data_IF_160887097653
#
_entry.id   IF_160887097653
#
_cell.length_a   1.000
_cell.length_b   1.000
_cell.length_c   1.000
_cell.angle_alpha   90.00
_cell.angle_beta   90.00
_cell.angle_gamma   90.00
#
_symmetry.space_group_name_H-M   'P 1'
#
loop_
_entity.id
_entity.type
_entity.pdbx_description
1 polymer ?
#
# COMPACT_ATOMS: atom_id res chain seq x y z
N UNK A 1 14.47 31.90 -23.00
CA UNK A 1 13.61 30.86 -22.09
C UNK A 1 14.46 29.87 -21.83
N UNK A 2 14.63 29.59 -21.39
CA UNK A 2 15.92 28.43 -21.11
C UNK A 2 15.43 27.63 -20.09
N UNK A 3 14.74 26.71 -20.49
CA UNK A 3 14.77 25.34 -19.82
C UNK A 3 16.13 24.40 -19.66
N UNK A 4 16.69 24.28 -18.89
CA UNK A 4 18.18 23.44 -18.47
C UNK A 4 17.60 21.86 -17.51
N UNK A 5 17.81 21.27 -18.69
CA UNK A 5 18.15 19.66 -18.47
C UNK A 5 18.63 19.50 -17.30
N UNK A 6 18.45 18.62 -16.33
CA UNK A 6 19.30 18.08 -15.31
C UNK A 6 19.56 17.20 -15.80
N UNK A 7 20.66 16.78 -16.39
CA UNK A 7 21.92 15.45 -16.34
C UNK A 7 21.42 14.24 -15.46
N UNK A 8 20.98 12.94 -16.31
CA UNK A 8 21.05 12.15 -15.94
C UNK A 8 22.96 11.81 -15.24
N UNK A 9 23.13 10.95 -13.96
CA UNK A 9 24.18 10.44 -13.50
C UNK A 9 24.04 8.89 -13.39
N UNK A 10 24.63 7.88 -14.00
CA UNK A 10 24.32 6.60 -13.38
C UNK A 10 25.87 6.65 -12.30
N UNK A 11 25.46 6.04 -11.54
CA UNK A 11 26.21 4.71 -10.78
C UNK A 11 25.47 3.63 -9.64
N UNK A 12 26.39 2.58 -10.00
CA UNK A 12 26.27 1.10 -9.17
C UNK A 12 25.04 0.97 -8.23
N UNK A 13 23.99 -0.13 -8.62
CA UNK A 13 23.10 -0.94 -7.90
C UNK A 13 23.56 -1.62 -6.60
N UNK A 14 24.26 -1.05 -5.58
CA UNK A 14 24.28 -1.36 -4.54
C UNK A 14 23.56 -2.48 -3.83
N UNK A 15 23.58 -3.36 -3.90
CA UNK A 15 22.19 -4.45 -3.00
C UNK A 15 22.39 -4.43 -1.43
N UNK A 16 22.76 -3.55 -0.86
CA UNK A 16 22.89 -3.31 0.31
C UNK A 16 21.77 -2.67 0.96
N UNK A 17 21.17 -1.56 -0.10
CA UNK A 17 19.66 -0.77 0.00
C UNK A 17 18.33 -1.55 0.31
N UNK A 18 18.59 -2.63 0.24
CA UNK A 18 17.40 -3.44 0.18
C UNK A 18 17.04 -3.83 1.74
N UNK A 19 18.13 -3.86 2.21
CA UNK A 19 18.21 -4.77 3.94
C UNK A 19 18.18 -3.74 5.23
N UNK A 20 18.74 -2.56 4.60
CA UNK A 20 19.00 -1.01 5.42
C UNK A 20 17.42 -0.82 5.32
N UNK A 21 16.04 -1.35 4.41
CA UNK A 21 14.74 -0.58 4.84
C UNK A 21 13.92 -0.73 6.01
N UNK A 22 14.87 -2.34 6.85
CA UNK A 22 13.97 -2.91 7.66
C UNK A 22 14.34 -2.52 9.22
N UNK A 23 15.07 -1.74 9.50
CA UNK A 23 15.78 -0.84 10.28
C UNK A 23 15.70 1.26 10.81
N UNK A 24 14.53 1.50 9.84
CA UNK A 24 14.17 2.68 9.78
C UNK A 24 14.11 3.13 11.12
N UNK A 25 14.28 3.93 11.90
CA UNK A 25 13.42 4.62 13.13
C UNK A 25 12.64 5.63 12.43
N UNK A 26 11.62 5.15 12.49
CA UNK A 26 10.10 5.94 11.77
C UNK A 26 9.93 7.76 12.69
N UNK A 27 9.96 8.19 12.17
CA UNK A 27 9.26 9.50 12.98
C UNK A 27 8.29 9.07 13.53
N UNK A 28 7.67 9.31 14.97
CA UNK A 28 6.91 9.41 15.31
C UNK A 28 5.46 10.50 15.04
N UNK A 29 5.90 11.47 14.33
CA UNK A 29 4.76 12.55 13.87
C UNK A 29 5.34 12.90 12.09
N UNK A 30 4.56 13.27 12.12
CA UNK A 30 4.25 14.16 10.55
C UNK A 30 5.41 15.26 9.87
N UNK A 31 6.29 14.79 9.36
CA UNK A 31 8.06 15.74 9.15
C UNK A 31 7.76 16.74 8.10
N UNK A 32 8.35 17.59 7.78
CA UNK A 32 8.29 19.08 6.68
C UNK A 32 8.41 18.00 5.26
N UNK A 33 7.66 18.12 4.53
CA UNK A 33 7.87 18.05 2.97
C UNK A 33 8.64 18.97 1.96
N UNK A 34 9.55 18.61 1.07
CA UNK A 34 10.18 19.55 -0.20
C UNK A 34 9.08 19.04 -0.81
N UNK A 35 9.32 20.58 -2.30
CA UNK A 35 8.36 19.97 -3.55
C UNK A 35 8.23 18.43 -4.34
N UNK A 36 9.49 18.05 -4.45
CA UNK A 36 9.31 17.03 -5.09
C UNK A 36 8.36 15.96 -4.32
N UNK A 37 8.40 15.78 -3.09
CA UNK A 37 8.01 14.98 -2.17
C UNK A 37 6.38 15.47 -1.97
N UNK A 38 5.98 16.68 -1.94
CA UNK A 38 4.68 17.02 -2.05
C UNK A 38 3.96 17.33 -3.55
N UNK A 39 4.68 16.56 -4.45
CA UNK A 39 4.28 16.56 -6.25
C UNK A 39 3.60 15.22 -6.06
N UNK A 40 4.53 14.16 -5.46
CA UNK A 40 4.46 13.06 -5.38
C UNK A 40 3.41 12.55 -4.69
N UNK A 41 2.98 13.16 -3.28
CA UNK A 41 1.39 13.10 -2.51
C UNK A 41 0.36 13.40 -3.67
N UNK A 42 0.37 14.94 -4.23
CA UNK A 42 -0.45 15.11 -4.63
C UNK A 42 -1.04 14.49 -6.35
N UNK A 43 0.20 14.08 -6.66
CA UNK A 43 -0.35 13.05 -8.18
C UNK A 43 -0.95 12.04 -7.32
N UNK A 44 -0.19 11.40 -5.99
CA UNK A 44 -1.15 9.75 -5.95
C UNK A 44 -2.19 10.19 -4.91
N UNK A 45 -2.37 11.08 -4.48
CA UNK A 45 -3.89 11.28 -3.78
C UNK A 45 -4.62 12.12 -5.19
N UNK A 46 -4.62 12.54 -6.45
CA UNK A 46 -5.27 12.24 -7.50
C UNK A 46 -5.21 11.32 -8.44
N UNK A 47 -4.66 10.20 -8.22
CA UNK A 47 -4.81 8.88 -8.63
C UNK A 47 -6.11 8.02 -7.85
N UNK A 48 -6.25 8.51 -6.58
CA UNK A 48 -7.40 7.78 -5.48
C UNK A 48 -7.30 6.50 -5.66
N UNK A 49 -5.86 5.64 -5.51
CA UNK A 49 -5.46 3.99 -4.74
C UNK A 49 -5.82 4.09 -3.52
N UNK A 50 -5.82 3.01 -3.38
CA UNK A 50 -6.10 2.96 -1.80
C UNK A 50 -4.96 3.01 -0.82
N UNK A 51 -3.59 2.02 -1.75
CA UNK A 51 -2.22 1.96 -1.66
C UNK A 51 -1.53 2.26 -2.74
N UNK A 52 -0.75 2.52 -2.77
CA UNK A 52 0.86 2.98 -3.63
C UNK A 52 1.89 1.76 -3.95
N UNK A 53 2.50 1.60 -4.64
CA UNK A 53 3.73 0.83 -5.17
C UNK A 53 4.21 1.91 -5.72
N UNK A 54 6.24 1.71 -5.96
CA UNK A 54 6.81 2.30 -6.81
C UNK A 54 6.36 1.95 -8.09
N UNK A 55 5.90 0.88 -9.07
CA UNK A 55 5.68 1.10 -10.07
C UNK A 55 4.41 2.22 -10.56
N UNK A 56 3.68 2.96 -9.24
CA UNK A 56 2.42 3.61 -9.82
C UNK A 56 3.27 5.36 -9.79
N UNK A 57 4.56 5.25 -8.80
CA UNK A 57 5.38 6.25 -9.61
C UNK A 57 6.16 6.41 -10.83
N UNK A 58 6.57 5.10 -11.33
CA UNK A 58 6.75 5.11 -12.75
C UNK A 58 5.69 5.09 -13.41
N UNK A 59 4.54 4.93 -13.79
CA UNK A 59 3.67 5.08 -14.62
C UNK A 59 3.53 6.43 -14.53
N UNK A 60 2.70 7.07 -13.16
CA UNK A 60 2.28 8.50 -12.96
C UNK A 60 3.61 9.68 -13.54
N UNK A 61 4.68 9.29 -12.76
CA UNK A 61 5.56 10.42 -12.49
C UNK A 61 6.84 10.24 -13.41
N UNK A 62 6.92 9.06 -14.58
CA UNK A 62 8.14 8.82 -15.46
C UNK A 62 9.55 8.62 -14.80
N UNK A 63 9.13 8.37 -13.15
CA UNK A 63 10.02 7.73 -12.37
C UNK A 63 11.31 6.56 -12.46
N UNK A 64 12.22 6.61 -12.55
CA UNK A 64 13.02 5.31 -12.35
C UNK A 64 12.64 4.58 -11.22
N UNK A 65 12.58 3.11 -11.48
CA UNK A 65 12.55 1.81 -10.01
C UNK A 65 13.10 2.66 -9.05
N UNK A 66 14.30 3.14 -9.23
CA UNK A 66 15.09 3.89 -7.95
C UNK A 66 15.04 4.77 -7.24
N UNK A 67 14.32 5.81 -7.95
CA UNK A 67 14.27 7.22 -7.79
C UNK A 67 12.58 6.97 -6.82
N UNK A 68 11.65 5.65 -7.55
CA UNK A 68 10.45 5.86 -6.91
C UNK A 68 10.63 4.88 -5.61
N UNK A 69 11.36 3.68 -5.43
CA UNK A 69 11.62 3.47 -4.13
C UNK A 69 12.55 4.22 -3.05
N UNK A 70 12.99 5.27 -3.46
CA UNK A 70 13.90 6.11 -2.44
C UNK A 70 12.76 7.34 -1.92
N UNK A 71 11.60 7.53 -3.00
CA UNK A 71 10.93 8.77 -2.55
C UNK A 71 9.86 8.03 -1.65
N UNK A 72 9.32 6.41 -2.05
CA UNK A 72 8.61 6.02 -0.89
C UNK A 72 9.34 5.83 0.09
N UNK A 73 11.10 5.35 0.11
CA UNK A 73 11.47 5.32 1.89
C UNK A 73 11.18 6.53 2.54
N UNK A 74 11.59 7.68 1.87
CA UNK A 74 11.46 9.07 2.34
C UNK A 74 10.19 9.67 3.00
N UNK A 75 9.17 9.44 2.22
CA UNK A 75 8.12 9.72 2.31
C UNK A 75 8.09 8.73 4.13
N UNK A 76 7.79 7.23 3.47
CA UNK A 76 7.41 6.85 4.49
C UNK A 76 8.34 7.14 6.03
N UNK A 77 9.67 7.12 6.01
CA UNK A 77 10.54 7.62 7.23
C UNK A 77 9.66 9.02 7.79
N UNK A 78 9.54 10.34 6.90
CA UNK A 78 8.56 11.16 7.29
C UNK A 78 7.26 11.27 7.38
N UNK A 79 6.75 10.08 8.17
CA UNK A 79 5.08 9.48 8.17
C UNK A 79 4.45 9.98 7.86
N UNK A 80 4.32 10.62 5.99
CA UNK A 80 3.51 10.65 5.21
C UNK A 80 2.66 9.32 4.89
N UNK A 81 3.27 8.27 4.73
CA UNK A 81 3.00 7.28 4.28
C UNK A 81 3.45 6.47 5.08
N UNK A 82 2.48 5.19 5.09
CA UNK A 82 2.42 4.44 6.05
C UNK A 82 2.76 2.92 5.04
N UNK A 83 3.84 2.50 5.44
CA UNK A 83 4.19 0.74 4.98
C UNK A 83 3.01 -0.43 5.16
N UNK A 84 2.25 -0.64 4.47
CA UNK A 84 0.69 -2.10 4.97
C UNK A 84 2.31 -3.21 4.61
N UNK A 85 3.17 -3.93 3.84
CA UNK A 85 4.09 -4.49 3.62
C UNK A 85 5.59 -4.00 2.84
N UNK A 86 5.88 -5.38 2.24
CA UNK A 86 6.90 -4.59 1.52
C UNK A 86 6.57 -4.67 0.04
N UNK A 87 7.31 -3.16 -0.52
CA UNK A 87 6.60 -2.83 -1.36
C UNK A 87 5.26 -1.97 -1.40
N UNK A 88 4.22 -2.29 -0.64
CA UNK A 88 3.08 -1.26 -0.79
C UNK A 88 2.82 -0.34 0.82
N UNK A 89 2.49 0.54 0.04
CA UNK A 89 2.45 2.08 0.90
C UNK A 89 0.86 2.12 0.91
N UNK A 90 0.35 3.54 1.77
CA UNK A 90 -1.39 4.26 1.48
C UNK A 90 -0.49 5.30 2.12
N UNK A 91 -1.03 6.16 1.87
CA UNK A 91 -0.92 8.01 2.14
C UNK A 91 -1.18 7.54 3.38
N UNK A 92 -1.04 8.12 4.29
CA UNK A 92 -1.45 8.48 5.66
C UNK A 92 -2.48 10.32 5.60
N UNK A 93 -3.66 10.24 6.25
CA UNK A 93 -4.62 11.31 6.15
C UNK A 93 -4.00 12.35 6.93
N UNK A 94 -3.85 13.69 6.03
CA UNK A 94 -3.22 14.77 6.80
C UNK A 94 -3.99 15.40 8.41
N UNK A 95 -5.38 14.64 8.25
CA UNK A 95 -5.87 14.80 9.95
C UNK A 95 -5.47 13.57 11.03
N UNK A 96 -4.92 12.69 11.09
CA UNK A 96 -4.26 11.58 11.53
C UNK A 96 -3.30 11.77 12.00
N UNK A 97 -3.86 12.03 13.79
CA UNK A 97 -3.24 11.87 14.93
C UNK A 97 -1.86 10.92 15.23
N UNK A 98 -1.76 10.16 14.38
CA UNK A 98 -0.30 9.23 13.86
C UNK A 98 0.05 9.18 12.68
N UNK A 99 1.31 8.44 12.98
CA UNK A 99 1.79 8.13 11.31
C UNK A 99 1.52 6.99 10.76
N UNK A 100 0.55 5.98 11.50
CA UNK A 100 0.76 4.73 11.40
C UNK A 100 -1.18 4.22 11.78
N UNK A 101 -1.97 4.99 11.40
CA UNK A 101 -3.61 5.57 11.77
C UNK A 101 -4.07 3.88 11.19
N UNK A 102 -4.74 3.39 11.49
CA UNK A 102 -5.66 2.01 10.87
C UNK A 102 -6.47 2.28 9.71
N UNK A 103 -6.12 1.80 9.13
CA UNK A 103 -6.67 2.22 7.65
C UNK A 103 -8.57 1.90 7.77
N UNK A 104 -9.22 2.81 7.02
CA UNK A 104 -10.29 3.12 7.80
C UNK A 104 -11.34 1.86 6.52
N UNK A 105 -10.91 1.67 5.93
CA UNK A 105 -11.31 0.89 4.43
C UNK A 105 -10.50 -0.75 4.43
N UNK A 106 -11.06 -1.69 5.40
CA UNK A 106 -10.15 -3.09 5.24
C UNK A 106 -10.42 -3.91 4.04
N UNK A 107 -11.36 -3.69 3.21
CA UNK A 107 -11.91 -4.60 2.30
C UNK A 107 -10.67 -3.88 0.83
N UNK A 108 -10.68 -2.38 0.65
CA UNK A 108 -10.14 -1.91 -0.52
C UNK A 108 -8.19 -2.50 0.13
N UNK A 109 -8.32 -2.26 0.86
CA UNK A 109 -6.77 -2.73 1.46
C UNK A 109 -6.44 -4.24 1.13
N UNK A 110 -7.35 -4.89 1.46
CA UNK A 110 -7.97 -6.42 1.25
C UNK A 110 -7.19 -6.68 -0.60
N UNK A 111 -8.19 -6.39 -0.93
CA UNK A 111 -7.89 -6.26 -2.69
C UNK A 111 -6.98 -6.22 -3.34
N UNK A 112 -6.15 -4.91 -2.82
CA UNK A 112 -4.52 -4.70 -3.16
C UNK A 112 -3.46 -5.48 -2.92
N UNK A 113 -3.80 -6.10 -1.61
CA UNK A 113 -3.03 -7.13 -1.07
C UNK A 113 -3.09 -8.48 -2.06
N UNK A 114 -4.41 -9.05 -1.39
CA UNK A 114 -4.40 -10.49 -1.97
C UNK A 114 -5.06 -11.04 -3.36
N UNK A 115 -5.41 -10.14 -4.30
CA UNK A 115 -5.52 -10.17 -5.40
C UNK A 115 -5.10 -10.83 -6.33
N UNK A 116 -5.12 -11.75 -6.87
CA UNK A 116 -7.00 -12.05 -7.49
C UNK A 116 -7.49 -13.04 -6.06
N UNK A 117 -8.59 -12.69 -5.13
CA UNK A 117 -9.09 -12.77 -4.22
C UNK A 117 -10.53 -12.06 -4.39
N UNK A 118 -11.41 -12.82 -2.82
CA UNK A 118 -12.71 -12.29 -2.68
C UNK A 118 -13.26 -12.44 -1.24
N UNK A 119 -13.85 -11.43 -1.10
CA UNK A 119 -14.12 -11.01 0.88
C UNK A 119 -15.47 -12.34 1.01
N UNK A 120 -14.98 -12.99 2.39
CA UNK A 120 -15.76 -14.15 2.08
C UNK A 120 -16.61 -14.29 3.82
N UNK A 121 -17.16 -14.99 4.15
CA UNK A 121 -17.59 -15.68 5.76
C UNK A 121 -17.94 -14.68 6.01
N UNK A 122 -18.00 -14.39 7.57
CA UNK A 122 -19.07 -13.60 8.20
C UNK A 122 -18.57 -12.21 7.80
N UNK A 123 -17.29 -11.56 7.36
CA UNK A 123 -17.32 -10.49 6.99
C UNK A 123 -18.35 -9.91 5.32
N UNK A 124 -18.17 -11.26 4.54
CA UNK A 124 -19.66 -10.70 3.38
C UNK A 124 -20.79 -10.87 3.92
N UNK A 125 -21.04 -12.24 5.25
CA UNK A 125 -22.66 -11.53 5.86
C UNK A 125 -22.83 -10.44 6.62
N UNK A 126 -21.99 -9.71 7.30
CA UNK A 126 -22.15 -8.68 7.57
C UNK A 126 -22.32 -7.65 6.39
N UNK A 127 -21.45 -7.34 5.25
CA UNK A 127 -21.84 -6.64 4.16
C UNK A 127 -23.28 -6.74 3.80
N UNK A 128 -23.68 -7.67 3.91
CA UNK A 128 -24.90 -7.87 2.90
C UNK A 128 -26.25 -8.36 3.76
N UNK A 129 -25.90 -7.73 5.12
CA UNK A 129 -26.74 -7.85 6.51
C UNK A 129 -27.73 -8.59 6.42
N UNK A 130 -26.95 -10.23 6.57
CA UNK A 130 -27.06 -11.54 7.10
C UNK A 130 -26.85 -11.83 8.31
N UNK A 131 -26.32 -10.71 8.99
CA UNK A 131 -25.93 -10.39 10.32
C UNK A 131 -26.13 -9.03 10.94
N UNK A 132 -26.32 -9.03 12.22
CA UNK A 132 -25.99 -7.71 13.22
C UNK A 132 -24.22 -7.84 13.74
N UNK A 133 -24.18 -8.97 13.75
CA UNK A 133 -22.63 -8.72 14.24
C UNK A 133 -21.52 -8.30 13.73
N UNK A 134 -21.05 -7.35 14.63
CA UNK A 134 -20.04 -6.28 14.28
C UNK A 134 -18.24 -7.65 14.18
N UNK A 135 -17.36 -7.94 13.19
CA UNK A 135 -16.11 -8.80 13.07
C UNK A 135 -15.35 -7.27 13.51
N UNK A 136 -14.42 -8.11 13.66
CA UNK A 136 -12.92 -7.40 13.82
C UNK A 136 -12.08 -7.84 13.13
N UNK A 137 -12.30 -8.86 12.42
CA UNK A 137 -11.46 -9.29 11.15
C UNK A 137 -12.44 -9.57 9.89
N UNK A 138 -11.35 -9.10 8.53
CA UNK A 138 -12.18 -9.54 7.19
C UNK A 138 -12.07 -10.89 6.72
N UNK A 139 -11.95 -12.02 5.91
CA UNK A 139 -11.62 -12.92 5.57
C UNK A 139 -11.86 -13.09 4.47
N UNK A 140 -10.56 -13.34 3.56
CA UNK A 140 -10.11 -13.11 2.67
C UNK A 140 -10.00 -14.35 1.93
N UNK A 141 -10.35 -14.62 0.65
CA UNK A 141 -10.04 -16.31 -0.17
C UNK A 141 -9.54 -15.70 -1.31
N UNK A 142 -8.08 -15.89 -1.74
CA UNK A 142 -7.26 -15.60 -2.85
C UNK A 142 -6.44 -17.00 -3.23
N UNK A 143 -5.83 -16.86 -4.09
CA UNK A 143 -5.16 -17.66 -4.79
C UNK A 143 -3.64 -17.33 -4.94
N UNK A 144 -3.27 -16.65 -3.72
CA UNK A 144 -2.18 -16.33 -3.07
C UNK A 144 -1.68 -17.17 -2.33
N UNK A 145 -1.00 -17.80 -2.19
CA UNK A 145 -0.55 -18.66 -1.12
C UNK A 145 0.13 -17.86 0.02
N UNK A 146 0.03 -17.74 0.96
CA UNK A 146 -0.05 -17.27 2.45
C UNK A 146 0.86 -17.96 3.36
N UNK A 147 1.69 -17.42 4.17
CA UNK A 147 2.59 -18.17 4.86
C UNK A 147 1.64 -18.45 6.14
N UNK A 148 1.02 -17.50 6.14
CA UNK A 148 0.37 -17.98 7.57
C UNK A 148 -1.45 -17.25 7.22
N UNK A 149 -2.18 -17.50 7.96
CA UNK A 149 -3.74 -17.71 7.75
C UNK A 149 -4.18 -16.45 8.20
N UNK A 150 -3.69 -16.45 9.57
CA UNK A 150 -4.17 -14.92 10.10
C UNK A 150 -3.13 -14.21 10.12
N UNK A 151 -3.61 -12.70 9.75
CA UNK A 151 -2.59 -11.43 9.74
C UNK A 151 -2.78 -10.57 10.15
N UNK A 152 -2.18 -9.68 10.68
CA UNK A 152 -2.15 -8.36 11.19
C UNK A 152 -1.18 -7.33 10.30
N UNK A 153 -2.34 -6.19 10.16
CA UNK A 153 -1.37 -5.60 8.99
C UNK A 153 -2.38 -3.78 9.50
N UNK A 154 -1.23 -3.27 9.69
CA UNK A 154 -1.47 -1.56 9.90
C UNK A 154 -2.59 -2.00 11.00
N UNK A 155 -2.99 -2.44 12.02
CA UNK A 155 -3.68 -2.72 12.62
C UNK A 155 -5.04 -3.95 12.73
N UNK A 156 -5.38 -3.81 11.01
CA UNK A 156 -6.58 -5.04 10.50
C UNK A 156 -6.46 -6.28 10.52
N UNK A 157 -7.23 -6.92 10.95
CA UNK A 157 -6.95 -7.86 10.96
C UNK A 157 -7.82 -9.47 9.75
N UNK A 158 -6.95 -10.06 9.05
CA UNK A 158 -7.06 -10.76 8.52
C UNK A 158 -7.27 -12.10 7.96
N UNK A 159 -8.14 -12.42 7.81
CA UNK A 159 -7.89 -14.19 7.87
C UNK A 159 -8.03 -14.82 6.27
N UNK A 160 -6.86 -15.50 6.13
CA UNK A 160 -7.00 -15.43 4.30
C UNK A 160 -7.08 -17.07 4.65
N UNK A 161 -7.53 -17.42 3.53
CA UNK A 161 -7.88 -19.02 2.87
C UNK A 161 -7.44 -19.45 1.65
N UNK A 162 -5.99 -19.90 1.25
CA UNK A 162 -5.74 -19.91 0.20
C UNK A 162 -6.90 -21.32 -0.77
N UNK A 163 -7.12 -20.39 -2.31
CA UNK A 163 -8.00 -21.60 -2.88
C UNK A 163 -7.29 -21.90 -3.78
N UNK A 164 -7.82 -22.77 -5.18
CA UNK A 164 -7.34 -22.79 -6.23
C UNK A 164 -7.99 -21.69 -7.26
N UNK A 165 -6.84 -21.47 -8.46
CA UNK A 165 -7.58 -20.46 -9.44
C UNK A 165 -9.14 -20.74 -9.93
N UNK A 166 -9.52 -21.67 -10.21
CA UNK A 166 -10.93 -22.58 -10.66
C UNK A 166 -11.87 -22.37 -9.22
N UNK A 167 -11.39 -21.90 -8.49
CA UNK A 167 -12.49 -21.90 -7.16
C UNK A 167 -12.84 -20.08 -6.81
N UNK A 168 -12.13 -19.14 -7.82
CA UNK A 168 -11.88 -18.03 -7.76
C UNK A 168 -13.65 -17.53 -9.09
N UNK A 169 -14.54 -16.64 -8.48
CA UNK A 169 -15.84 -16.47 -9.10
C UNK A 169 -16.02 -15.33 -8.89
N UNK A 170 -16.70 -15.15 -9.32
CA UNK A 170 -17.81 -13.41 -9.45
C UNK A 170 -16.87 -12.36 -8.88
N UNK A 171 -15.55 -12.54 -9.39
CA UNK A 171 -14.51 -11.06 -9.19
C UNK A 171 -14.79 -10.08 -10.54
N UNK A 172 -15.01 -8.80 -10.38
CA UNK A 172 -14.85 -8.33 -11.33
C UNK A 172 -13.04 -7.95 -11.76
N UNK A 173 -13.23 -8.00 -12.23
CA UNK A 173 -11.56 -7.34 -12.90
C UNK A 173 -11.77 -6.10 -13.23
N UNK A 174 -10.81 -5.45 -11.99
CA UNK A 174 -10.88 -4.38 -11.78
C UNK A 174 -9.23 -3.63 -12.96
N UNK A 175 -10.06 -3.64 -14.21
CA UNK A 175 -9.07 -3.48 -15.29
C UNK A 175 -8.82 -2.12 -14.87
N UNK A 176 -7.06 -1.91 -14.75
CA UNK A 176 -7.04 -0.70 -14.64
C UNK A 176 -5.64 -0.85 -15.33
#
# INVERSE_FOLDING_TARGET
MHFRYISCYSNSVNNSLFRYCMNLKYNDAQAGIGQAERHVLDAMSRVGKPVMRASDLENELGFTRAISNLMLSRLCKKGWIQRLRSGIYRIVPLGSESVNPIPEDAWAIAVELFSPCYISGWTAAEHWELTEQIFNSTVVFTTKKQRKNELLISGLKYRTKSIAPEDIFGIKKNMV
#
